data_IF_545170996481
#
_entry.id   IF_545170996481
#
_cell.length_a   1.000
_cell.length_b   1.000
_cell.length_c   1.000
_cell.angle_alpha   90.00
_cell.angle_beta   90.00
_cell.angle_gamma   90.00
#
_symmetry.space_group_name_H-M   'P 1'
#
loop_
_entity.id
_entity.type
_entity.pdbx_description
1 polymer ?
#
# COMPACT_ATOMS: atom_id res chain seq x y z
N UNK A 1 3.45 -1.36 4.12
CA UNK A 1 3.22 -0.28 5.24
C UNK A 1 3.00 0.85 4.97
N UNK A 2 2.38 1.66 5.09
CA UNK A 2 2.26 3.46 5.27
C UNK A 2 2.45 3.75 6.90
N UNK A 3 3.19 4.57 7.31
CA UNK A 3 3.86 5.11 8.46
C UNK A 3 3.37 6.35 8.83
N UNK A 4 2.84 7.20 10.18
CA UNK A 4 3.42 8.13 10.49
C UNK A 4 4.56 8.61 10.37
N UNK A 5 5.27 9.73 10.06
CA UNK A 5 6.69 10.47 10.18
C UNK A 5 6.52 10.70 11.67
N UNK A 6 5.58 11.00 12.20
CA UNK A 6 5.86 11.28 13.63
C UNK A 6 5.35 10.12 14.73
N UNK A 7 6.01 9.84 15.91
CA UNK A 7 6.01 8.93 16.65
C UNK A 7 4.78 9.37 18.11
N UNK A 8 4.29 8.40 18.36
CA UNK A 8 3.44 9.04 19.40
C UNK A 8 4.09 9.85 20.81
N UNK A 9 3.62 9.79 21.67
CA UNK A 9 3.64 10.21 23.19
C UNK A 9 4.72 9.33 23.72
N UNK A 10 4.74 8.07 23.15
CA UNK A 10 5.73 7.18 24.31
C UNK A 10 6.78 6.72 23.27
N UNK A 11 7.05 7.31 21.84
CA UNK A 11 8.10 7.05 20.84
C UNK A 11 7.58 5.66 20.20
N UNK A 12 7.02 5.02 19.68
CA UNK A 12 7.03 4.41 19.15
C UNK A 12 6.07 4.76 17.57
N UNK A 13 6.31 3.64 16.84
CA UNK A 13 5.49 3.90 15.71
C UNK A 13 3.49 3.93 15.67
N UNK A 14 3.34 4.50 14.71
CA UNK A 14 2.07 4.97 14.91
C UNK A 14 1.28 4.63 13.31
N UNK A 15 -0.02 4.26 12.96
CA UNK A 15 -0.64 4.10 11.84
C UNK A 15 -0.41 5.66 11.39
N UNK A 16 -0.62 5.71 9.78
CA UNK A 16 -0.84 7.44 8.77
C UNK A 16 -1.99 7.72 9.58
N UNK A 17 -2.32 9.06 9.61
CA UNK A 17 -3.13 9.78 9.08
C UNK A 17 -3.83 9.67 7.38
N UNK A 18 -5.47 9.89 7.42
CA UNK A 18 -6.21 9.90 6.19
C UNK A 18 -4.99 10.93 5.73
N UNK A 19 -4.77 11.46 4.31
CA UNK A 19 -4.45 12.22 3.73
C UNK A 19 -5.00 13.48 3.73
N UNK A 20 -4.29 14.63 4.00
CA UNK A 20 -4.66 15.60 3.82
C UNK A 20 -6.01 16.36 5.00
N UNK A 21 -5.67 15.05 6.51
CA UNK A 21 -6.68 15.12 7.54
C UNK A 21 -5.67 15.00 8.99
N UNK A 22 -5.67 15.54 9.91
CA UNK A 22 -4.91 14.91 11.40
C UNK A 22 -6.00 12.93 11.65
N UNK A 23 -6.97 12.92 10.94
CA UNK A 23 -7.97 11.93 11.26
C UNK A 23 -7.06 10.66 11.57
N UNK A 24 -7.02 10.11 12.59
CA UNK A 24 -5.95 8.73 12.37
C UNK A 24 -6.66 7.79 12.53
N UNK A 25 -7.30 6.39 11.18
CA UNK A 25 -7.91 5.59 11.33
C UNK A 25 -6.96 4.21 12.69
N UNK A 26 -7.64 3.75 13.73
CA UNK A 26 -7.13 3.64 14.53
C UNK A 26 -7.88 1.65 14.85
N UNK A 27 -8.92 1.12 13.56
CA UNK A 27 -9.38 0.37 13.45
C UNK A 27 -9.24 -0.31 11.96
N UNK A 28 -8.92 -1.64 12.16
CA UNK A 28 -8.66 -2.74 11.36
C UNK A 28 -9.69 -2.76 10.46
N UNK A 29 -9.82 -2.24 8.92
CA UNK A 29 -10.89 -2.18 7.97
C UNK A 29 -10.44 -3.09 6.94
N UNK A 30 -10.03 -4.12 6.74
CA UNK A 30 -9.90 -4.89 5.80
C UNK A 30 -10.99 -4.90 4.87
N UNK A 31 -10.37 -4.70 3.75
CA UNK A 31 -11.47 -4.41 2.21
C UNK A 31 -12.33 -3.27 2.81
N UNK A 32 -12.05 -2.21 3.26
CA UNK A 32 -12.87 -0.59 3.50
C UNK A 32 -12.25 0.21 1.89
N UNK A 33 -13.16 0.47 1.00
CA UNK A 33 -13.37 1.06 0.23
C UNK A 33 -12.87 2.41 0.35
N UNK A 34 -13.30 2.76 1.34
CA UNK A 34 -13.18 4.22 1.89
C UNK A 34 -11.56 4.74 2.39
N UNK A 35 -10.41 3.47 2.78
CA UNK A 35 -9.39 3.46 2.96
C UNK A 35 -8.59 3.37 1.98
N UNK A 36 -8.97 2.46 0.89
CA UNK A 36 -8.69 2.39 -0.64
C UNK A 36 -8.77 4.07 -0.98
N UNK A 37 -9.45 4.67 -0.82
CA UNK A 37 -9.95 6.09 -1.52
C UNK A 37 -9.74 7.08 -0.95
N UNK A 38 -8.90 6.78 0.56
CA UNK A 38 -8.06 7.72 1.19
C UNK A 38 -6.52 7.74 0.76
N UNK A 39 -6.21 6.77 0.22
CA UNK A 39 -4.77 6.39 -0.12
C UNK A 39 -5.00 6.30 -1.35
N UNK A 40 -5.73 6.72 -2.09
CA UNK A 40 -5.34 6.35 -3.67
C UNK A 40 -4.56 7.38 -4.28
N UNK A 41 -3.66 8.71 -3.93
CA UNK A 41 -2.78 9.23 -4.52
C UNK A 41 -1.95 8.44 -4.69
N UNK A 42 -1.08 7.90 -3.46
CA UNK A 42 -0.49 6.84 -3.11
C UNK A 42 -0.32 5.27 -3.90
N UNK A 43 -1.06 5.08 -3.75
CA UNK A 43 -1.30 3.79 -5.01
C UNK A 43 -1.59 3.98 -6.27
N UNK A 44 -1.88 4.99 -6.67
CA UNK A 44 -2.22 5.39 -7.55
C UNK A 44 -0.40 5.66 -8.33
N UNK A 45 0.09 6.16 -7.73
CA UNK A 45 1.33 7.05 -7.85
C UNK A 45 2.46 5.01 -8.25
N UNK A 46 2.28 4.60 -7.20
CA UNK A 46 3.07 2.67 -7.28
C UNK A 46 2.27 2.08 -8.53
N UNK A 47 1.31 2.20 -8.99
CA UNK A 47 0.58 1.78 -10.30
C UNK A 47 1.51 2.46 -11.36
N UNK A 48 1.22 3.66 -11.60
CA UNK A 48 1.70 4.31 -12.69
C UNK A 48 3.50 3.95 -12.38
N UNK A 49 4.04 3.99 -11.46
CA UNK A 49 5.64 3.59 -11.77
C UNK A 49 5.90 1.85 -12.23
N UNK A 50 4.94 1.28 -11.21
CA UNK A 50 5.05 -0.30 -11.88
C UNK A 50 4.48 -0.20 -13.48
N UNK A 51 3.75 0.44 -14.37
CA UNK A 51 3.32 0.68 -15.63
C UNK A 51 4.64 0.88 -15.99
N UNK A 52 5.53 2.02 -15.93
CA UNK A 52 6.58 2.74 -16.19
C UNK A 52 7.97 1.50 -16.00
N UNK A 53 7.78 0.88 -15.43
CA UNK A 53 8.93 0.06 -15.31
C UNK A 53 8.66 -1.48 -15.84
N UNK A 54 7.43 -1.65 -16.74
CA UNK A 54 6.59 -2.80 -16.95
C UNK A 54 5.73 -4.23 -16.45
N UNK A 55 6.01 -3.98 -14.98
CA UNK A 55 6.24 -4.74 -14.03
C UNK A 55 4.28 -4.91 -13.81
N UNK A 56 4.30 -5.90 -14.05
CA UNK A 56 2.97 -6.87 -14.24
C UNK A 56 1.48 -6.44 -13.22
N UNK A 57 1.36 -5.12 -12.66
CA UNK A 57 0.90 -5.38 -11.60
C UNK A 57 -0.58 -5.40 -11.68
N UNK A 58 -1.56 -5.90 -10.87
CA UNK A 58 -2.77 -6.64 -11.50
C UNK A 58 -3.82 -5.28 -10.44
N UNK A 59 -3.48 -5.14 -9.13
CA UNK A 59 -4.59 -4.23 -8.40
C UNK A 59 -3.97 -4.03 -6.70
N UNK A 60 -4.31 -2.97 -5.64
CA UNK A 60 -3.73 -2.88 -4.75
C UNK A 60 -5.13 -3.25 -3.72
N UNK A 61 -5.01 -3.73 -2.74
CA UNK A 61 -6.17 -4.37 -2.06
C UNK A 61 -5.73 -3.65 -0.32
N UNK A 62 -6.41 -3.38 0.81
CA UNK A 62 -6.42 -3.25 1.91
C UNK A 62 -6.33 -4.20 2.79
N UNK A 63 -5.53 -4.31 3.48
CA UNK A 63 -5.25 -5.59 4.88
C UNK A 63 -6.05 -4.55 5.98
N UNK A 64 -5.82 -6.19 6.56
CA UNK A 64 -6.15 -6.13 8.12
C UNK A 64 -5.32 -5.22 8.98
N UNK A 65 -4.63 -4.10 9.05
CA UNK A 65 -3.99 -3.60 9.47
C UNK A 65 -4.08 -2.05 9.05
N UNK A 66 -4.25 -0.85 10.08
CA UNK A 66 -4.02 0.29 9.13
C UNK A 66 -2.88 0.59 8.36
N UNK A 67 -3.36 1.11 7.14
CA UNK A 67 -2.04 1.61 6.54
C UNK A 67 -1.24 0.39 5.81
N UNK A 68 -1.97 -0.87 6.00
CA UNK A 68 -1.51 -1.94 4.67
C UNK A 68 -2.19 -2.19 3.86
N UNK A 69 -0.99 -2.52 3.24
CA UNK A 69 -1.79 -2.65 1.66
C UNK A 69 -0.89 -3.82 1.03
N UNK A 70 -1.50 -4.83 -0.24
CA UNK A 70 -1.46 -5.92 -0.99
C UNK A 70 -1.09 -5.16 -2.22
N UNK A 71 -0.25 -5.44 -3.11
CA UNK A 71 -0.47 -5.03 -3.97
C UNK A 71 -0.27 -6.87 -5.06
N UNK A 72 -1.18 -6.93 -5.72
CA UNK A 72 -0.94 -7.83 -6.81
C UNK A 72 0.17 -7.89 -8.03
N UNK A 73 0.53 -8.93 -8.75
CA UNK A 73 0.86 -8.82 -10.03
C UNK A 73 0.22 -10.15 -10.26
N UNK A 74 0.40 -10.47 -11.37
CA UNK A 74 -0.11 -11.61 -12.43
C UNK A 74 0.89 -12.53 -12.74
N UNK A 75 0.35 -13.86 -12.81
CA UNK A 75 0.73 -14.55 -12.93
C UNK A 75 1.89 -14.99 -13.88
N UNK A 76 2.89 -15.47 -13.50
CA UNK A 76 3.47 -16.12 -14.42
C UNK A 76 4.22 -17.16 -14.82
N UNK A 77 4.32 -18.46 -15.79
CA UNK A 77 5.00 -19.35 -15.80
C UNK A 77 6.85 -18.72 -15.27
N UNK A 78 7.42 -18.32 -15.52
CA UNK A 78 8.45 -18.17 -15.46
C UNK A 78 8.98 -17.32 -14.47
N UNK A 79 9.36 -18.40 -13.10
CA UNK A 79 9.77 -18.15 -11.94
C UNK A 79 11.10 -17.16 -11.83
N UNK A 80 11.98 -16.46 -12.73
CA UNK A 80 12.99 -16.17 -12.49
C UNK A 80 12.37 -14.74 -12.54
N UNK A 81 11.25 -14.29 -13.87
CA UNK A 81 10.83 -13.24 -14.11
C UNK A 81 9.50 -12.97 -12.52
N UNK A 82 9.08 -13.98 -12.13
CA UNK A 82 8.35 -13.26 -11.02
C UNK A 82 8.85 -12.75 -9.86
N UNK A 83 10.24 -13.03 -9.64
CA UNK A 83 11.20 -12.87 -8.50
C UNK A 83 11.83 -11.73 -9.13
N UNK A 84 12.24 -11.19 -10.03
CA UNK A 84 12.81 -10.27 -10.46
C UNK A 84 11.75 -9.17 -10.85
N UNK A 85 9.81 -9.28 -10.98
CA UNK A 85 9.32 -8.77 -10.51
C UNK A 85 9.35 -8.20 -9.34
N UNK A 86 8.94 -9.07 -8.40
CA UNK A 86 8.87 -9.11 -6.95
C UNK A 86 9.27 -8.19 -6.31
N UNK A 87 10.67 -7.75 -7.01
CA UNK A 87 12.09 -7.40 -6.02
C UNK A 87 12.04 -5.87 -6.81
N UNK A 88 11.32 -5.67 -7.83
CA UNK A 88 11.57 -4.19 -8.46
C UNK A 88 10.33 -3.74 -7.88
N UNK A 89 9.27 -3.96 -7.64
CA UNK A 89 8.59 -3.66 -6.58
C UNK A 89 8.74 -2.88 -5.67
#
# INVERSE_FOLDING_TARGET
>A
YLLDRQRDAEGYLQPPCAPGTDDRNTQSQVYSVDNLNHFADVLNDIDELAQLQLIPADGAVAEASPGQFEINLYHTDNVLEACDDALAL
#
